data_IF_636100575600
#
_entry.id   IF_636100575600
#
_cell.length_a   1.000
_cell.length_b   1.000
_cell.length_c   1.000
_cell.angle_alpha   90.00
_cell.angle_beta   90.00
_cell.angle_gamma   90.00
#
_symmetry.space_group_name_H-M   'P 1'
#
loop_
_entity.id
_entity.type
_entity.pdbx_description
1 polymer ?
#
# COMPACT_ATOMS: atom_id res chain seq x y z
N UNK A 1 -63.29 -2.72 42.99
CA UNK A 1 -62.80 -2.01 43.83
C UNK A 1 -61.37 -0.76 43.47
N UNK A 2 -61.88 0.33 42.81
CA UNK A 2 -61.13 1.55 43.42
C UNK A 2 -59.93 1.71 44.19
N UNK A 3 -58.83 2.16 44.07
CA UNK A 3 -59.04 3.60 43.30
C UNK A 3 -57.83 4.33 42.72
N UNK A 4 -57.66 4.84 41.79
CA UNK A 4 -57.37 6.14 41.66
C UNK A 4 -56.15 6.88 42.69
N UNK A 5 -55.17 7.24 42.38
CA UNK A 5 -55.40 8.91 41.96
C UNK A 5 -53.59 9.60 41.61
N UNK A 6 -53.40 10.42 40.68
CA UNK A 6 -53.11 11.70 40.40
C UNK A 6 -51.67 11.77 40.42
N UNK A 7 -50.99 12.59 39.20
CA UNK A 7 -50.63 13.49 38.75
C UNK A 7 -49.79 14.51 39.82
N UNK A 8 -48.17 14.61 38.87
CA UNK A 8 -47.92 15.63 39.23
C UNK A 8 -47.00 16.38 38.13
N UNK A 9 -47.25 17.07 37.20
CA UNK A 9 -46.63 17.94 36.23
C UNK A 9 -45.49 18.92 36.73
N UNK A 10 -44.42 19.35 37.04
CA UNK A 10 -43.26 20.31 37.15
C UNK A 10 -42.68 20.36 36.07
N UNK A 11 -43.30 21.12 35.18
CA UNK A 11 -41.83 21.84 33.78
C UNK A 11 -41.16 22.92 34.50
N UNK A 12 -39.59 23.30 34.19
CA UNK A 12 -38.95 24.13 34.77
C UNK A 12 -38.16 24.11 33.59
N UNK A 13 -38.59 25.47 32.95
CA UNK A 13 -38.15 25.89 31.50
C UNK A 13 -36.68 27.02 32.60
N UNK A 14 -35.63 26.93 31.88
CA UNK A 14 -34.64 27.57 31.65
C UNK A 14 -34.45 28.05 30.39
N UNK A 15 -34.31 29.45 30.53
CA UNK A 15 -33.81 30.25 29.61
C UNK A 15 -31.92 30.45 29.76
N UNK A 16 -31.37 30.43 28.52
CA UNK A 16 -30.05 30.17 28.62
C UNK A 16 -29.30 31.12 27.60
N UNK A 17 -28.48 32.30 27.96
CA UNK A 17 -28.33 33.40 26.84
C UNK A 17 -27.91 32.66 25.89
N UNK A 18 -27.65 33.55 24.20
CA UNK A 18 -26.53 33.10 23.53
C UNK A 18 -25.92 34.60 23.57
N UNK A 19 -24.54 34.34 23.71
CA UNK A 19 -23.50 35.41 23.93
C UNK A 19 -23.41 35.33 22.33
N UNK A 20 -23.47 36.55 21.24
CA UNK A 20 -22.93 36.94 19.97
C UNK A 20 -21.62 37.59 20.45
N UNK A 21 -20.54 36.80 19.92
CA UNK A 21 -19.37 37.76 20.26
C UNK A 21 -19.49 38.35 18.93
N UNK A 22 -19.41 39.67 18.53
CA UNK A 22 -19.13 40.65 16.98
C UNK A 22 -17.73 40.47 17.34
N UNK A 23 -17.04 40.43 16.21
CA UNK A 23 -15.54 40.77 15.78
C UNK A 23 -15.47 41.66 14.91
N UNK A 24 -15.27 42.68 15.04
CA UNK A 24 -14.78 43.62 14.03
C UNK A 24 -13.19 43.94 13.30
N UNK A 25 -13.47 43.41 12.20
CA UNK A 25 -12.20 43.05 11.22
C UNK A 25 -11.97 44.31 11.00
N UNK A 26 -10.87 44.88 11.54
CA UNK A 26 -10.24 46.42 10.85
C UNK A 26 -9.28 45.55 9.57
N UNK A 27 -9.53 45.97 8.65
CA UNK A 27 -8.68 46.19 7.65
C UNK A 27 -7.55 46.90 7.53
N UNK A 28 -6.48 46.12 7.73
CA UNK A 28 -5.50 47.04 7.42
C UNK A 28 -4.67 46.84 6.08
N UNK A 29 -4.80 47.64 4.99
CA UNK A 29 -4.41 47.20 4.02
C UNK A 29 -2.69 47.85 3.90
N UNK A 30 -1.56 46.80 4.11
CA UNK A 30 -0.53 47.33 3.57
C UNK A 30 0.23 46.36 3.27
N UNK A 31 0.95 46.71 1.61
CA UNK A 31 1.94 46.56 0.97
C UNK A 31 2.55 44.97 0.55
N UNK A 32 2.45 44.88 -0.32
CA UNK A 32 3.14 43.65 -1.46
C UNK A 32 4.43 43.54 -1.05
N UNK A 33 4.64 42.35 -0.45
CA UNK A 33 5.84 41.66 -0.49
C UNK A 33 5.73 40.19 -0.60
N UNK A 34 6.60 39.76 -1.61
CA UNK A 34 6.00 38.35 -1.93
C UNK A 34 6.52 37.18 -1.18
N UNK A 35 5.65 36.53 -0.66
CA UNK A 35 5.68 35.57 0.49
C UNK A 35 5.91 34.44 -1.23
N UNK A 36 7.39 33.65 -1.23
CA UNK A 36 7.38 32.69 -2.00
C UNK A 36 6.09 31.62 -1.16
N UNK A 37 5.74 30.84 -2.07
CA UNK A 37 4.74 29.56 -1.62
C UNK A 37 5.98 28.59 -0.58
N UNK A 38 5.94 28.67 0.60
CA UNK A 38 6.24 26.95 1.12
C UNK A 38 5.95 25.96 -0.01
N UNK A 39 6.43 25.70 -0.52
CA UNK A 39 5.94 24.20 -1.27
C UNK A 39 5.99 23.53 0.08
N UNK A 40 4.72 22.83 0.65
CA UNK A 40 4.46 21.84 1.38
C UNK A 40 5.50 20.55 0.93
N UNK A 41 5.87 20.23 1.90
CA UNK A 41 7.26 19.30 1.52
C UNK A 41 5.80 17.95 1.52
N UNK A 42 5.90 17.28 0.24
CA UNK A 42 4.96 16.38 0.26
C UNK A 42 5.55 14.95 0.84
N UNK A 43 5.33 14.80 1.96
CA UNK A 43 5.62 13.66 2.59
C UNK A 43 5.42 12.31 1.24
N UNK A 44 6.66 11.86 0.98
CA UNK A 44 6.56 10.54 0.08
C UNK A 44 7.06 9.33 0.71
N UNK A 45 5.77 8.64 0.77
CA UNK A 45 5.82 7.13 1.36
C UNK A 45 6.69 6.37 0.46
N UNK A 46 7.19 5.62 1.38
CA UNK A 46 8.35 5.04 1.29
C UNK A 46 8.33 3.17 1.72
N UNK A 47 8.21 2.38 1.09
CA UNK A 47 7.60 0.89 1.44
C UNK A 47 8.78 -0.23 1.01
N UNK A 48 8.91 -1.17 2.04
CA UNK A 48 9.77 -2.20 1.36
C UNK A 48 8.96 -3.54 1.24
N UNK A 49 9.19 -4.37 1.02
CA UNK A 49 8.90 -5.91 0.67
C UNK A 49 9.62 -6.69 1.51
N UNK A 50 9.18 -7.80 2.29
CA UNK A 50 10.08 -8.40 3.24
C UNK A 50 9.40 -9.80 2.79
N UNK A 51 10.29 -11.08 2.13
CA UNK A 51 9.95 -12.12 1.90
C UNK A 51 10.29 -13.15 2.90
N UNK A 52 11.41 -12.85 3.93
CA UNK A 52 11.39 -13.88 5.17
C UNK A 52 10.76 -13.54 6.16
N UNK A 53 9.94 -14.41 6.01
CA UNK A 53 9.07 -15.04 7.41
C UNK A 53 10.29 -14.76 8.72
N UNK A 54 10.76 -15.34 8.99
CA UNK A 54 12.22 -15.00 10.19
C UNK A 54 12.76 -13.68 10.04
N UNK A 55 12.45 -12.84 9.37
CA UNK A 55 12.60 -10.94 10.03
C UNK A 55 11.81 -10.51 11.00
N UNK A 56 10.66 -11.07 10.90
CA UNK A 56 10.16 -10.69 12.21
C UNK A 56 10.61 -10.94 13.32
N UNK A 57 11.70 -11.87 14.07
CA UNK A 57 12.54 -11.84 15.12
C UNK A 57 13.62 -11.20 15.23
N UNK A 58 13.71 -10.35 14.17
CA UNK A 58 14.56 -9.02 13.78
C UNK A 58 14.71 -8.10 13.71
N UNK A 59 13.26 -7.28 14.53
CA UNK A 59 12.51 -6.16 14.42
C UNK A 59 13.83 -5.37 14.56
N UNK A 60 14.60 -5.12 15.02
CA UNK A 60 15.58 -4.12 15.23
C UNK A 60 16.30 -3.80 13.87
N UNK A 61 16.71 -4.62 13.12
CA UNK A 61 17.33 -4.85 11.90
C UNK A 61 16.53 -4.57 10.68
N UNK A 62 15.09 -4.53 11.08
CA UNK A 62 14.52 -4.08 10.30
C UNK A 62 14.06 -2.48 10.37
N UNK A 63 13.91 -2.01 11.48
CA UNK A 63 13.90 -0.67 12.12
C UNK A 63 15.40 0.05 11.65
N UNK A 64 16.18 -0.84 11.62
CA UNK A 64 17.65 -0.04 11.11
C UNK A 64 17.80 0.45 9.69
N UNK A 65 17.24 -0.81 8.79
CA UNK A 65 17.28 -0.33 7.36
C UNK A 65 16.33 0.65 7.10
N UNK A 66 14.62 0.35 8.06
CA UNK A 66 13.96 1.59 7.65
C UNK A 66 14.49 3.05 7.79
N UNK A 67 15.37 3.09 9.20
CA UNK A 67 15.62 4.40 9.00
C UNK A 67 16.76 4.92 7.78
N UNK A 68 17.35 4.20 7.65
CA UNK A 68 18.64 4.50 6.28
C UNK A 68 17.94 5.01 5.48
N UNK A 69 16.56 4.16 4.84
CA UNK A 69 16.37 4.38 3.61
C UNK A 69 14.35 4.82 3.66
N UNK A 70 14.28 6.33 5.02
CA UNK A 70 13.39 6.69 5.38
C UNK A 70 11.78 5.67 4.89
N UNK A 71 11.96 4.60 5.24
CA UNK A 71 10.69 3.78 4.81
C UNK A 71 9.83 3.98 6.17
N UNK A 72 8.80 4.35 5.51
CA UNK A 72 7.26 4.67 6.00
C UNK A 72 6.11 3.47 5.84
N UNK A 73 6.56 2.91 5.11
CA UNK A 73 5.55 0.96 4.53
C UNK A 73 6.41 -0.05 4.89
N UNK A 74 6.12 -1.19 5.94
CA UNK A 74 7.04 -2.33 5.61
C UNK A 74 5.50 -3.32 5.15
N UNK A 75 5.70 -4.34 4.01
CA UNK A 75 4.97 -5.49 3.55
C UNK A 75 5.74 -6.49 4.11
N UNK A 76 5.37 -7.06 4.91
CA UNK A 76 6.15 -8.57 5.72
C UNK A 76 4.97 -9.84 5.15
N UNK A 77 6.23 -10.63 4.55
CA UNK A 77 5.50 -12.03 4.31
C UNK A 77 4.60 -12.87 5.37
N UNK A 78 3.94 -13.03 5.41
CA UNK A 78 2.97 -13.99 6.66
C UNK A 78 1.84 -14.84 6.12
N UNK A 79 1.80 -15.96 6.34
CA UNK A 79 0.04 -16.75 5.74
C UNK A 79 -0.50 -16.52 7.60
N UNK A 80 -0.51 -15.41 8.51
CA UNK A 80 -1.08 -15.72 9.53
C UNK A 80 -0.44 -16.56 10.85
N UNK A 81 0.28 -17.74 10.60
CA UNK A 81 -0.06 -18.33 11.24
C UNK A 81 1.46 -18.36 12.01
N UNK A 82 2.65 -17.82 11.61
CA UNK A 82 3.70 -18.08 11.55
C UNK A 82 4.01 -17.14 13.47
N UNK A 83 4.87 -17.94 13.97
CA UNK A 83 4.61 -17.51 15.54
C UNK A 83 4.34 -16.06 15.94
N UNK A 84 2.72 -16.28 15.70
CA UNK A 84 2.04 -14.86 16.49
C UNK A 84 2.82 -13.98 17.53
N UNK A 85 3.48 -14.38 18.46
CA UNK A 85 3.87 -13.31 19.42
C UNK A 85 5.34 -12.57 18.95
N UNK A 86 6.00 -12.81 18.40
CA UNK A 86 7.06 -12.45 17.32
C UNK A 86 6.88 -11.67 16.03
N UNK A 87 5.47 -11.34 15.62
CA UNK A 87 4.94 -10.95 14.69
C UNK A 87 4.42 -9.41 15.23
N UNK A 88 3.91 -9.87 16.55
CA UNK A 88 3.07 -8.57 17.30
C UNK A 88 4.00 -8.11 17.65
N UNK A 89 5.54 -8.49 18.11
CA UNK A 89 6.53 -7.56 18.54
C UNK A 89 7.18 -6.63 17.53
N UNK A 90 7.29 -7.72 16.40
CA UNK A 90 7.94 -6.93 14.94
C UNK A 90 6.54 -6.08 14.90
N UNK A 91 5.77 -5.99 14.53
CA UNK A 91 4.47 -5.13 14.21
C UNK A 91 4.42 -3.75 15.01
N UNK A 92 4.71 -3.73 16.33
CA UNK A 92 4.55 -2.77 17.36
C UNK A 92 5.69 -2.22 17.63
N UNK A 93 7.29 -2.82 17.26
CA UNK A 93 8.16 -1.97 17.01
C UNK A 93 8.47 -0.92 16.18
N UNK A 94 7.82 -1.39 14.95
CA UNK A 94 7.35 -0.61 13.67
C UNK A 94 6.80 0.70 14.04
N UNK A 95 5.45 0.41 14.10
CA UNK A 95 4.50 1.07 14.58
C UNK A 95 4.73 1.96 15.48
N UNK A 96 5.46 1.43 16.58
CA UNK A 96 5.90 2.40 17.61
C UNK A 96 6.99 3.84 17.22
N UNK A 97 8.05 3.29 15.74
CA UNK A 97 8.52 4.25 14.85
C UNK A 97 7.30 4.62 13.58
N UNK A 98 6.40 4.94 13.79
CA UNK A 98 5.31 5.45 12.82
C UNK A 98 5.65 4.58 11.07
N UNK A 99 5.99 3.37 11.03
CA UNK A 99 5.89 2.40 9.63
C UNK A 99 4.66 2.02 10.22
N UNK A 100 3.92 2.07 9.06
CA UNK A 100 2.54 0.99 9.13
C UNK A 100 3.49 -0.37 8.40
N UNK A 101 2.14 -0.79 9.37
CA UNK A 101 2.67 -2.85 8.31
C UNK A 101 1.60 -3.44 7.87
N UNK A 102 1.92 -4.22 6.20
CA UNK A 102 1.16 -4.90 5.83
C UNK A 102 1.49 -5.94 5.99
N UNK A 103 0.63 -7.46 5.82
CA UNK A 103 0.32 -8.34 5.54
C UNK A 103 0.88 -8.74 4.32
N UNK A 104 1.53 -9.02 3.69
CA UNK A 104 2.44 -9.40 2.38
C UNK A 104 1.94 -10.96 1.96
N UNK A 105 1.04 -11.17 1.12
CA UNK A 105 0.65 -12.56 1.31
C UNK A 105 0.39 -12.39 -0.97
N UNK A 106 0.66 -13.59 -1.48
CA UNK A 106 0.35 -14.34 -2.41
C UNK A 106 1.15 -15.44 -3.26
N UNK A 107 0.54 -15.94 -4.18
CA UNK A 107 0.75 -17.23 -4.71
C UNK A 107 -0.03 -17.36 -6.39
N UNK A 108 0.66 -17.55 -7.28
CA UNK A 108 0.44 -17.92 -8.71
C UNK A 108 -1.42 -18.09 -8.59
N UNK A 109 -1.33 -19.40 -8.10
CA UNK A 109 -2.21 -20.31 -8.17
C UNK A 109 -3.73 -19.46 -7.39
N UNK A 110 -3.46 -18.98 -6.67
CA UNK A 110 -4.59 -17.83 -6.09
C UNK A 110 -5.75 -17.38 -7.27
N UNK A 111 -4.72 -16.77 -8.33
CA UNK A 111 -5.56 -16.05 -9.40
C UNK A 111 -6.18 -16.77 -10.54
N UNK A 112 -6.19 -18.41 -10.34
CA UNK A 112 -6.91 -19.28 -11.10
C UNK A 112 -8.84 -19.64 -10.46
N UNK A 113 -8.01 -19.29 -9.12
CA UNK A 113 -9.44 -19.54 -8.32
C UNK A 113 -11.08 -18.38 -8.30
N UNK A 114 -11.49 -18.77 -9.30
CA UNK A 114 -13.02 -17.33 -9.69
C UNK A 114 -13.58 -17.11 -8.01
N UNK A 115 -13.94 -18.49 -7.60
CA UNK A 115 -14.63 -18.13 -6.41
C UNK A 115 -13.38 -17.76 -5.10
N UNK A 116 -12.12 -17.14 -5.00
CA UNK A 116 -10.92 -16.85 -4.24
C UNK A 116 -11.07 -17.75 -3.07
N UNK A 117 -11.26 -18.78 -3.18
CA UNK A 117 -11.53 -19.86 -1.65
C UNK A 117 -10.47 -19.66 -0.57
N UNK A 118 -9.22 -19.79 -1.91
CA UNK A 118 -7.78 -19.86 -0.96
C UNK A 118 -7.28 -18.07 -0.29
N UNK A 119 -7.42 -17.10 -1.24
CA UNK A 119 -7.49 -15.95 -1.13
C UNK A 119 -8.08 -15.49 0.27
N UNK A 120 -9.66 -15.86 0.15
CA UNK A 120 -10.42 -15.38 1.30
C UNK A 120 -9.87 -16.04 2.77
N UNK A 121 -9.47 -17.27 2.25
CA UNK A 121 -8.68 -17.99 3.94
C UNK A 121 -7.92 -17.48 4.28
N UNK A 122 -6.51 -16.90 3.36
CA UNK A 122 -5.57 -16.15 3.93
C UNK A 122 -6.06 -15.12 4.71
N UNK A 123 -6.87 -14.36 4.18
CA UNK A 123 -7.56 -13.13 4.59
C UNK A 123 -8.04 -13.14 5.99
N UNK A 124 -8.66 -14.42 5.59
CA UNK A 124 -9.48 -14.47 7.45
C UNK A 124 -8.49 -14.66 8.44
N UNK A 125 -7.35 -15.56 8.02
CA UNK A 125 -6.02 -15.34 9.28
C UNK A 125 -5.61 -14.10 9.57
N UNK A 126 -5.43 -13.52 8.73
CA UNK A 126 -5.03 -11.45 9.06
C UNK A 126 -5.92 -11.10 10.04
N UNK A 127 -7.55 -11.50 9.27
CA UNK A 127 -8.78 -10.51 10.45
C UNK A 127 -8.37 -11.55 11.86
N UNK A 128 -8.21 -12.04 11.54
CA UNK A 128 -8.26 -13.28 13.33
C UNK A 128 -6.85 -13.44 14.13
N UNK A 129 -5.81 -12.76 13.08
CA UNK A 129 -4.47 -12.15 13.84
C UNK A 129 -5.10 -10.97 14.61
N UNK A 130 -5.47 -10.37 13.24
CA UNK A 130 -5.99 -8.78 13.79
C UNK A 130 -7.04 -8.46 15.02
N UNK A 131 -7.98 -9.53 15.13
CA UNK A 131 -8.65 -8.98 15.86
C UNK A 131 -8.11 -10.13 17.68
N UNK A 132 -7.10 -10.61 17.39
CA UNK A 132 -6.31 -11.31 18.84
C UNK A 132 -4.78 -10.60 19.43
N UNK A 133 -5.13 -9.48 18.49
CA UNK A 133 -4.28 -8.02 18.64
C UNK A 133 -4.36 -7.12 19.52
N UNK A 134 -3.30 -6.28 20.11
CA UNK A 134 -3.71 -4.84 20.44
C UNK A 134 -3.34 -4.42 19.16
N UNK A 135 -4.13 -2.92 19.43
CA UNK A 135 -4.15 -1.93 18.33
C UNK A 135 -2.91 -1.19 17.85
N UNK A 136 -1.70 -1.81 18.57
CA UNK A 136 -0.20 -1.38 18.18
C UNK A 136 0.40 -2.49 17.54
N UNK A 137 -0.14 -3.86 17.16
CA UNK A 137 0.28 -5.47 17.08
C UNK A 137 -0.37 -5.68 15.91
N UNK A 138 -1.60 -4.83 15.15
CA UNK A 138 -2.32 -5.38 14.14
C UNK A 138 -1.40 -4.96 12.90
N UNK A 139 -1.50 -5.67 11.52
CA UNK A 139 -1.55 -5.26 10.10
C UNK A 139 -2.50 -4.06 9.72
N UNK A 140 -2.08 -3.07 9.24
CA UNK A 140 -2.55 -2.09 8.68
C UNK A 140 -3.70 -2.67 7.18
N UNK A 141 -3.27 -3.15 6.70
CA UNK A 141 -3.44 -3.94 5.14
C UNK A 141 -3.42 -5.17 4.77
N UNK A 142 -3.04 -5.36 3.67
CA UNK A 142 -2.59 -6.45 2.79
C UNK A 142 -1.93 -5.71 1.52
N UNK A 143 -1.33 -6.44 1.52
CA UNK A 143 -0.59 -6.09 0.21
C UNK A 143 -0.56 -7.56 -0.61
N UNK A 144 -0.76 -7.92 -1.70
CA UNK A 144 -1.49 -8.93 -2.61
C UNK A 144 -1.06 -8.73 -3.71
N UNK A 145 0.34 -10.26 -3.46
CA UNK A 145 1.23 -9.93 -4.75
C UNK A 145 0.76 -11.81 -5.35
N UNK A 146 -0.64 -11.60 -6.13
CA UNK A 146 -0.91 -12.61 -6.82
C UNK A 146 -0.88 -12.36 -8.16
N UNK A 147 0.16 -13.47 -8.90
CA UNK A 147 1.03 -13.36 -10.21
C UNK A 147 0.25 -14.02 -11.26
N UNK A 148 -1.05 -14.32 -11.31
CA UNK A 148 -1.72 -15.81 -12.82
C UNK A 148 -0.48 -15.50 -13.77
N UNK A 149 -0.58 -13.96 -14.74
CA UNK A 149 0.40 -14.02 -15.92
C UNK A 149 1.37 -15.12 -15.99
N UNK A 150 2.13 -15.54 -14.77
CA UNK A 150 3.58 -15.81 -15.14
C UNK A 150 3.13 -17.32 -15.43
N UNK A 151 1.88 -18.19 -15.42
CA UNK A 151 1.57 -19.38 -15.81
C UNK A 151 1.59 -19.72 -17.07
N UNK A 152 1.72 -21.07 -17.72
CA UNK A 152 1.10 -21.95 -18.88
C UNK A 152 -0.30 -21.33 -19.13
N UNK A 153 -1.18 -21.77 -17.92
CA UNK A 153 -3.00 -21.39 -18.53
C UNK A 153 -2.77 -19.83 -19.07
N UNK A 154 -2.86 -18.63 -18.41
CA UNK A 154 -2.75 -17.47 -18.62
C UNK A 154 -1.71 -17.52 -20.30
N UNK A 155 -1.13 -17.56 -20.14
CA UNK A 155 -0.31 -17.45 -21.88
C UNK A 155 -1.11 -17.84 -23.14
N UNK A 156 -1.86 -19.00 -22.55
CA UNK A 156 -2.63 -20.23 -23.37
C UNK A 156 -4.12 -19.07 -23.42
N UNK A 157 -3.99 -18.24 -22.76
CA UNK A 157 -6.04 -17.71 -22.55
C UNK A 157 -5.55 -16.52 -21.69
N UNK A 158 -4.95 -15.33 -21.92
CA UNK A 158 -5.04 -14.27 -21.22
C UNK A 158 -6.29 -13.79 -20.73
N UNK A 159 -7.42 -13.76 -21.68
CA UNK A 159 -8.76 -12.54 -21.59
C UNK A 159 -9.55 -13.53 -20.28
N UNK A 160 -9.44 -15.05 -20.03
CA UNK A 160 -10.05 -16.04 -19.86
C UNK A 160 -9.69 -16.00 -18.31
N UNK A 161 -8.09 -15.76 -18.73
CA UNK A 161 -7.81 -16.27 -16.60
C UNK A 161 -7.99 -14.55 -16.10
N UNK A 162 -7.70 -13.52 -17.12
CA UNK A 162 -7.25 -12.19 -16.16
C UNK A 162 -9.56 -12.15 -15.58
N UNK A 163 -10.44 -12.49 -16.31
CA UNK A 163 -11.57 -12.78 -15.72
C UNK A 163 -11.54 -12.99 -14.65
N UNK A 164 -11.38 -14.35 -14.60
CA UNK A 164 -11.18 -14.98 -13.41
C UNK A 164 -10.66 -14.59 -12.26
N UNK A 165 -9.24 -13.95 -12.26
CA UNK A 165 -8.50 -12.95 -11.44
C UNK A 165 -9.18 -11.76 -11.09
N UNK A 166 -9.81 -11.44 -11.63
CA UNK A 166 -10.74 -9.85 -11.27
C UNK A 166 -11.80 -10.65 -10.52
N UNK A 167 -12.84 -11.61 -10.88
CA UNK A 167 -13.53 -12.01 -9.89
C UNK A 167 -13.10 -12.94 -8.77
N UNK A 168 -11.88 -13.01 -8.40
CA UNK A 168 -11.09 -13.62 -7.41
C UNK A 168 -11.04 -12.82 -6.40
N UNK A 169 -10.10 -11.56 -7.39
CA UNK A 169 -9.69 -9.99 -6.38
C UNK A 169 -10.99 -9.87 -5.67
N UNK A 170 -12.00 -9.39 -6.37
CA UNK A 170 -13.13 -8.93 -6.19
C UNK A 170 -14.02 -9.01 -5.01
N UNK A 171 -13.46 -10.68 -4.72
CA UNK A 171 -14.44 -11.22 -3.37
C UNK A 171 -13.23 -10.94 -2.16
N UNK A 172 -12.07 -11.22 -2.54
CA UNK A 172 -11.09 -10.72 -1.66
C UNK A 172 -11.14 -9.65 -1.09
N UNK A 173 -10.98 -8.60 -1.94
CA UNK A 173 -11.19 -7.06 -1.50
C UNK A 173 -12.57 -6.48 -1.18
N UNK A 174 -13.69 -6.92 -1.33
CA UNK A 174 -15.00 -7.30 -0.45
C UNK A 174 -14.59 -7.65 0.95
N UNK A 175 -14.13 -8.92 1.16
CA UNK A 175 -13.59 -9.35 2.66
C UNK A 175 -12.76 -8.62 2.93
N UNK A 176 -12.27 -7.58 2.18
CA UNK A 176 -10.93 -6.68 3.66
C UNK A 176 -12.01 -5.98 3.92
N UNK A 177 -12.28 -4.95 2.85
CA UNK A 177 -13.40 -4.29 2.90
C UNK A 177 -14.16 -4.20 4.50
N UNK A 178 -15.18 -5.37 4.29
CA UNK A 178 -15.83 -5.16 5.80
C UNK A 178 -15.17 -5.67 6.95
N UNK A 179 -13.95 -5.90 6.42
CA UNK A 179 -13.01 -6.33 7.76
C UNK A 179 -12.19 -4.99 8.12
N UNK A 180 -12.09 -3.86 7.70
CA UNK A 180 -11.73 -2.49 7.56
C UNK A 180 -10.18 -2.65 6.99
N UNK A 181 -9.63 -4.13 6.18
CA UNK A 181 -8.40 -4.12 5.99
C UNK A 181 -8.19 -3.15 4.55
N UNK A 182 -6.86 -2.26 4.52
CA UNK A 182 -6.63 -2.13 3.49
C UNK A 182 -5.87 -3.03 2.37
N UNK A 183 -6.69 -2.40 1.31
CA UNK A 183 -5.83 -3.74 0.30
C UNK A 183 -4.70 -2.71 -0.93
N UNK A 184 -3.93 -3.17 -1.02
CA UNK A 184 -2.92 -3.03 -1.95
C UNK A 184 -2.67 -4.43 -3.17
N UNK A 185 -2.66 -4.11 -4.02
CA UNK A 185 -2.47 -4.92 -5.22
C UNK A 185 -1.21 -4.77 -5.84
N UNK A 186 -0.39 -6.09 -6.12
CA UNK A 186 0.93 -6.22 -7.58
C UNK A 186 0.15 -6.27 -8.40
N UNK A 187 0.45 -5.86 -9.64
CA UNK A 187 0.36 -5.77 -10.72
C UNK A 187 1.52 -5.84 -12.14
N UNK A 188 1.89 -6.47 -12.91
CA UNK A 188 3.16 -6.06 -13.97
C UNK A 188 2.47 -4.91 -14.71
N UNK A 189 3.61 -4.00 -15.39
CA UNK A 189 3.37 -3.14 -15.82
C UNK A 189 2.86 -3.16 -17.55
N UNK A 190 2.59 -4.47 -17.78
CA UNK A 190 2.29 -4.93 -19.15
C UNK A 190 1.40 -5.37 -20.03
N UNK A 191 0.17 -5.50 -18.71
CA UNK A 191 -1.32 -5.49 -19.25
C UNK A 191 -2.02 -5.04 -19.87
N UNK A 192 -1.78 -4.14 -20.42
CA UNK A 192 -2.09 -2.70 -21.34
C UNK A 192 -1.82 -3.02 -22.60
N UNK A 193 -0.27 -3.38 -22.62
CA UNK A 193 0.65 -3.85 -23.69
C UNK A 193 0.44 -5.03 -24.35
N UNK A 194 -0.63 -6.08 -23.50
CA UNK A 194 -1.15 -7.44 -23.84
C UNK A 194 -2.24 -7.08 -24.43
N UNK A 195 -2.64 -5.96 -24.56
CA UNK A 195 -4.56 -5.88 -24.88
C UNK A 195 -5.49 -5.80 -23.92
N UNK A 196 -4.95 -6.15 -22.79
CA UNK A 196 -5.95 -6.59 -21.05
C UNK A 196 -6.44 -5.28 -20.76
N UNK A 197 -6.03 -3.92 -21.56
CA UNK A 197 -6.81 -2.88 -20.87
C UNK A 197 -7.76 -2.64 -20.06
N UNK A 198 -9.40 -3.32 -20.94
CA UNK A 198 -10.24 -3.19 -19.92
C UNK A 198 -10.30 -4.11 -18.81
N UNK A 199 -9.56 -5.01 -18.68
CA UNK A 199 -9.57 -5.55 -17.61
C UNK A 199 -8.22 -5.58 -16.27
N UNK A 200 -7.56 -4.20 -16.55
CA UNK A 200 -6.59 -3.62 -15.98
C UNK A 200 -7.35 -2.52 -15.15
N UNK A 201 -8.16 -2.09 -16.30
CA UNK A 201 -9.07 -0.67 -15.65
C UNK A 201 -10.50 -1.35 -14.32
N UNK A 202 -10.68 -2.36 -14.59
CA UNK A 202 -11.67 -3.09 -13.48
C UNK A 202 -10.91 -3.72 -12.55
N UNK A 203 -9.87 -4.19 -12.38
CA UNK A 203 -8.71 -4.51 -11.20
C UNK A 203 -8.41 -3.32 -10.80
N UNK A 204 -7.78 -1.81 -11.42
CA UNK A 204 -7.65 -1.02 -10.28
C UNK A 204 -9.11 -0.26 -9.77
N UNK A 205 -10.25 -0.46 -10.26
CA UNK A 205 -11.49 0.10 -10.05
C UNK A 205 -12.04 -0.10 -8.93
N UNK A 206 -12.14 -1.94 -9.20
CA UNK A 206 -13.16 -2.58 -8.52
C UNK A 206 -12.29 -3.94 -7.27
N UNK A 207 -11.16 -3.84 -7.24
CA UNK A 207 -10.37 -4.71 -6.13
C UNK A 207 -9.40 -4.33 -5.13
N UNK A 208 -9.11 -2.46 -5.07
CA UNK A 208 -7.87 -2.57 -4.19
C UNK A 208 -8.01 -0.94 -3.80
N UNK A 209 -7.64 -0.63 -2.78
CA UNK A 209 -7.57 0.78 -2.60
C UNK A 209 -6.11 1.47 -2.90
N UNK A 210 -5.10 0.12 -3.01
CA UNK A 210 -3.92 0.96 -3.92
C UNK A 210 -3.42 0.10 -5.22
N UNK A 211 -2.99 0.61 -6.04
CA UNK A 211 -1.97 -0.53 -6.93
C UNK A 211 -0.61 -0.68 -7.10
N UNK A 212 0.06 -1.40 -6.72
CA UNK A 212 1.44 -1.59 -6.59
C UNK A 212 1.92 -1.87 -8.31
N UNK A 213 2.59 -1.43 -8.91
CA UNK A 213 2.69 -1.65 -9.99
C UNK A 213 4.47 -2.29 -10.03
N UNK A 214 4.91 -3.16 -9.99
CA UNK A 214 6.23 -3.68 -11.00
C UNK A 214 6.93 -3.25 -11.92
N UNK A 215 7.38 -2.08 -11.76
CA UNK A 215 8.12 -1.07 -12.81
C UNK A 215 9.46 -1.54 -13.30
N UNK A 216 9.48 -2.87 -13.63
CA UNK A 216 11.03 -3.27 -13.89
C UNK A 216 11.52 -2.93 -15.23
N UNK A 217 11.45 -1.73 -15.37
CA UNK A 217 11.80 -0.89 -16.81
C UNK A 217 12.32 0.37 -16.74
N UNK A 218 13.87 -0.06 -16.29
CA UNK A 218 14.63 1.08 -16.34
C UNK A 218 15.07 1.68 -17.45
N UNK A 219 14.77 2.98 -17.15
CA UNK A 219 15.22 4.27 -17.99
C UNK A 219 13.60 4.87 -19.25
N UNK A 220 12.60 3.90 -18.45
CA UNK A 220 11.64 4.36 -19.38
C UNK A 220 10.30 3.62 -18.20
N UNK A 221 10.41 4.08 -16.96
CA UNK A 221 9.55 3.81 -15.67
C UNK A 221 8.05 4.94 -16.06
N UNK A 222 8.48 5.86 -16.54
CA UNK A 222 7.46 6.76 -16.73
C UNK A 222 6.50 6.44 -17.57
N UNK A 223 6.82 6.27 -19.20
CA UNK A 223 5.91 5.28 -19.90
C UNK A 223 5.34 3.67 -19.43
N UNK A 224 5.94 3.66 -18.53
CA UNK A 224 5.86 1.92 -18.29
C UNK A 224 4.69 1.61 -17.85
N UNK A 225 4.21 2.59 -17.04
CA UNK A 225 3.48 3.04 -15.94
C UNK A 225 1.79 4.21 -16.13
N UNK A 226 2.12 4.01 -17.33
CA UNK A 226 1.00 5.86 -17.97
C UNK A 226 -0.42 5.21 -17.52
N UNK A 227 -0.28 3.92 -18.18
CA UNK A 227 -2.26 3.61 -18.02
C UNK A 227 -2.57 3.09 -16.70
N UNK A 228 -1.53 2.67 -15.76
CA UNK A 228 -2.22 2.50 -14.62
C UNK A 228 -2.29 3.69 -13.25
N UNK A 229 -0.93 4.87 -13.84
CA UNK A 229 -1.11 5.95 -12.99
C UNK A 229 -2.43 7.04 -13.79
N UNK A 230 -3.15 6.85 -14.81
CA UNK A 230 -4.14 7.74 -15.27
C UNK A 230 -5.39 6.71 -14.70
N UNK A 231 -5.60 5.77 -14.67
CA UNK A 231 -6.46 4.89 -14.24
C UNK A 231 -6.59 5.06 -12.81
N UNK A 232 -5.56 5.14 -11.63
CA UNK A 232 -5.20 5.64 -10.42
C UNK A 232 -5.51 6.84 -10.46
N UNK A 233 -5.31 7.42 -10.69
CA UNK A 233 -6.22 9.10 -10.70
C UNK A 233 -7.78 9.65 -11.20
N UNK A 234 -8.19 8.38 -12.08
CA UNK A 234 -9.48 8.64 -12.47
C UNK A 234 -10.11 7.66 -11.35
N UNK A 235 -9.63 6.65 -10.34
CA UNK A 235 -10.72 5.86 -9.43
C UNK A 235 -10.15 6.22 -8.27
N UNK A 236 -9.10 7.49 -7.78
CA UNK A 236 -8.58 8.18 -6.45
C UNK A 236 -7.80 6.80 -5.92
N UNK A 237 -7.31 6.07 -6.60
CA UNK A 237 -6.51 4.85 -5.92
C UNK A 237 -5.31 5.67 -5.81
N UNK A 238 -4.30 5.05 -4.46
CA UNK A 238 -2.96 4.95 -4.45
C UNK A 238 -2.29 4.48 -5.65
N UNK A 239 -1.15 5.02 -5.75
CA UNK A 239 -0.10 4.19 -7.07
C UNK A 239 1.44 4.19 -6.45
N UNK A 240 1.87 2.89 -6.35
CA UNK A 240 3.35 2.33 -6.37
C UNK A 240 4.08 2.02 -7.14
N UNK A 241 5.19 2.41 -7.21
CA UNK A 241 5.87 2.91 -8.37
C UNK A 241 7.15 1.47 -7.50
N UNK A 242 7.04 0.18 -7.79
CA UNK A 242 8.02 -1.15 -7.16
C UNK A 242 9.26 -1.03 -8.53
N UNK A 243 10.61 -0.42 -7.07
CA UNK A 243 11.37 -1.15 -7.96
C UNK A 243 12.33 -2.34 -7.85
N UNK A 244 13.06 -2.96 -8.92
CA UNK A 244 13.91 -4.14 -8.65
C UNK A 244 15.48 -3.94 -8.41
N UNK A 245 15.92 -4.73 -7.24
CA UNK A 245 17.36 -4.23 -6.86
C UNK A 245 18.09 -5.51 -7.06
N UNK A 246 17.64 -6.79 -7.43
CA UNK A 246 18.14 -8.20 -7.73
C UNK A 246 19.50 -7.99 -8.17
N UNK A 247 20.19 -8.87 -8.17
CA UNK A 247 21.50 -9.39 -9.62
C UNK A 247 20.94 -9.66 -10.73
N UNK A 248 21.42 -9.17 -11.55
CA UNK A 248 21.72 -9.33 -13.44
C UNK A 248 21.27 -10.88 -13.53
N UNK A 249 20.46 -11.37 -13.48
CA UNK A 249 20.53 -13.03 -13.97
C UNK A 249 19.66 -13.44 -13.09
N UNK A 250 19.39 -13.25 -12.29
CA UNK A 250 18.34 -13.83 -11.05
C UNK A 250 16.98 -13.61 -11.95
N UNK A 251 16.37 -14.63 -11.66
CA UNK A 251 14.67 -15.01 -12.29
C UNK A 251 14.68 -14.46 -13.64
N UNK A 252 15.78 -14.43 -14.85
CA UNK A 252 15.76 -13.65 -16.22
C UNK A 252 16.43 -11.89 -15.94
N UNK A 253 16.27 -11.54 -15.13
CA UNK A 253 16.99 -9.82 -14.76
C UNK A 253 17.90 -8.95 -15.62
N UNK A 254 17.81 -8.39 -16.42
CA UNK A 254 18.66 -7.97 -17.05
C UNK A 254 18.92 -6.34 -16.64
N UNK A 255 19.63 -5.64 -17.40
CA UNK A 255 20.34 -4.02 -16.65
C UNK A 255 18.71 -3.31 -17.01
N UNK A 256 17.84 -3.97 -17.58
CA UNK A 256 17.02 -3.03 -18.19
C UNK A 256 15.66 -3.35 -17.17
N UNK A 257 15.74 -4.16 -16.07
CA UNK A 257 14.79 -4.63 -15.09
C UNK A 257 15.57 -4.35 -14.03
N UNK A 258 16.61 -3.92 -13.63
CA UNK A 258 17.15 -3.83 -12.07
C UNK A 258 17.66 -2.95 -12.27
N UNK A 259 17.37 -1.98 -10.86
CA UNK A 259 18.83 -0.86 -10.39
C UNK A 259 20.30 -1.58 -9.58
N UNK A 260 20.12 -3.04 -9.51
CA UNK A 260 21.23 -3.33 -8.51
C UNK A 260 22.67 -2.87 -9.30
N UNK A 261 23.11 -2.38 -10.77
CA UNK A 261 24.17 -1.79 -11.32
C UNK A 261 24.19 0.01 -10.93
N UNK A 262 22.65 0.56 -11.01
CA UNK A 262 22.45 1.49 -11.16
C UNK A 262 22.70 2.62 -10.00
N UNK A 263 22.41 1.89 -8.79
CA UNK A 263 22.44 2.11 -7.17
C UNK A 263 21.32 2.67 -6.80
N UNK A 264 20.78 2.89 -5.33
CA UNK A 264 20.26 3.52 -4.96
C UNK A 264 19.62 5.16 -4.70
N UNK A 265 20.38 5.70 -4.68
CA UNK A 265 20.51 6.96 -5.61
C UNK A 265 19.70 7.33 -6.81
N UNK A 266 20.58 6.48 -7.84
CA UNK A 266 19.62 6.60 -8.97
C UNK A 266 18.02 6.60 -9.09
N UNK A 267 17.93 5.19 -8.06
CA UNK A 267 16.46 4.70 -7.72
C UNK A 267 15.15 5.85 -6.95
N UNK A 268 15.74 6.54 -6.38
CA UNK A 268 15.04 7.52 -6.06
C UNK A 268 14.96 8.82 -6.54
N UNK A 269 16.25 9.07 -7.19
CA UNK A 269 16.21 10.32 -8.30
C UNK A 269 14.99 9.47 -9.38
N UNK A 270 14.65 8.63 -10.14
CA UNK A 270 13.85 8.19 -10.97
C UNK A 270 12.20 8.43 -10.46
N UNK A 271 11.93 8.06 -8.68
CA UNK A 271 10.80 8.30 -7.96
C UNK A 271 10.34 9.58 -8.30
N UNK A 272 11.68 11.05 -7.76
CA UNK A 272 11.14 11.89 -8.12
C UNK A 272 10.65 12.21 -9.44
N UNK A 273 11.02 11.64 -10.33
CA UNK A 273 10.98 12.00 -11.75
C UNK A 273 9.30 11.79 -11.86
N UNK A 274 9.05 10.49 -11.39
CA UNK A 274 7.78 9.79 -11.44
C UNK A 274 6.69 10.83 -10.74
N UNK A 275 7.45 11.03 -9.48
CA UNK A 275 6.32 12.31 -8.61
C UNK A 275 5.59 13.17 -9.28
N UNK A 276 6.89 13.98 -9.99
CA UNK A 276 7.08 15.23 -11.30
C UNK A 276 6.01 15.13 -12.14
N UNK A 277 6.33 14.08 -13.02
CA UNK A 277 5.24 13.59 -13.74
C UNK A 277 4.02 13.68 -13.51
N UNK A 278 3.42 12.42 -12.60
CA UNK A 278 2.41 12.58 -12.26
C UNK A 278 1.79 13.46 -10.88
N UNK A 279 2.06 14.73 -11.04
CA UNK A 279 1.29 15.58 -9.59
C UNK A 279 0.30 15.43 -9.03
N UNK A 280 -0.77 14.57 -9.86
CA UNK A 280 -2.26 15.13 -9.30
C UNK A 280 -2.00 13.13 -8.45
N UNK A 281 -1.60 12.51 -8.30
CA UNK A 281 -1.51 11.29 -7.56
C UNK A 281 -0.40 11.26 -6.45
N UNK A 282 -0.28 10.70 -5.43
CA UNK A 282 0.64 10.54 -4.52
C UNK A 282 1.68 9.17 -5.42
N UNK A 283 2.78 9.13 -5.64
CA UNK A 283 3.15 7.75 -5.91
C UNK A 283 4.24 7.21 -4.90
N UNK A 284 3.96 6.00 -4.50
CA UNK A 284 4.55 5.32 -3.16
C UNK A 284 5.79 4.48 -3.88
N UNK A 285 6.93 4.91 -3.49
CA UNK A 285 8.09 4.49 -4.10
C UNK A 285 8.58 2.80 -3.02
N UNK A 286 8.63 1.97 -4.02
CA UNK A 286 8.62 0.39 -3.36
C UNK A 286 10.25 -0.12 -3.86
N UNK A 287 10.53 -0.38 -2.57
CA UNK A 287 11.77 -1.13 -2.95
C UNK A 287 11.54 -2.59 -2.96
N UNK A 288 11.81 -3.32 -3.77
CA UNK A 288 11.72 -4.82 -4.28
C UNK A 288 13.37 -5.43 -4.25
N UNK A 289 13.39 -5.97 -2.86
CA UNK A 289 13.03 -6.12 -1.64
C UNK A 289 14.64 -6.20 -0.75
N UNK A 290 14.19 -6.35 0.95
CA UNK A 290 15.02 -6.00 1.46
C UNK A 290 16.57 -6.62 1.47
N UNK A 291 16.63 -8.16 1.26
CA UNK A 291 17.86 -8.34 1.14
C UNK A 291 18.69 -7.96 -0.32
N UNK A 292 18.54 -8.02 -1.51
CA UNK A 292 19.46 -6.88 -2.18
C UNK A 292 20.03 -5.89 -1.94
N UNK A 293 19.02 -4.96 -1.37
CA UNK A 293 19.12 -3.70 -0.72
C UNK A 293 19.91 -3.74 -0.15
N UNK A 294 19.41 -4.41 1.13
CA UNK A 294 20.78 -4.63 2.31
C UNK A 294 22.34 -4.68 2.02
N UNK A 295 22.30 -5.47 0.85
CA UNK A 295 23.55 -5.97 -0.21
C UNK A 295 24.13 -5.26 -0.82
N UNK A 296 23.18 -4.04 -1.30
CA UNK A 296 23.93 -3.12 -2.24
C UNK A 296 24.69 -1.78 -0.77
N UNK A 297 23.88 -1.81 0.01
CA UNK A 297 24.20 -0.60 1.25
C UNK A 297 25.84 -1.01 2.14
N UNK A 298 25.02 -2.81 2.87
CA UNK A 298 26.72 -3.11 2.88
C UNK A 298 28.17 -2.98 1.77
N UNK A 299 27.91 -3.62 0.31
CA UNK A 299 28.62 -2.88 -0.28
C UNK A 299 29.23 -1.35 -0.63
N UNK A 300 28.33 -0.46 -0.69
CA UNK A 300 28.54 0.73 -0.63
C UNK A 300 29.59 1.42 0.65
N UNK A 301 29.34 0.78 1.94
CA UNK A 301 29.85 0.83 3.19
C UNK A 301 31.21 0.68 3.33
N UNK A 302 31.82 -0.59 2.07
CA UNK A 302 33.12 -1.06 2.54
C UNK A 302 33.40 -0.59 1.07
N UNK A 303 33.72 0.02 0.25
CA UNK A 303 34.30 1.07 -0.85
C UNK A 303 35.06 1.86 -0.01
#
# INVERSE_FOLDING_TARGET
MKSDKKRNRLSIYFYGYSLVSIFTFMLTVSGCAGKGKEQEKIYQETGMFEWAEEAVREPEEALHLAEELEITRWYQETDGTTEAESTREFVKVLHNNNIEVYALLGAVEWGYEENGATLLAHLEKIVQYNMQSSEKERFDGVMLDIEPYISDYWKENPEEYMDRYISCMKKGYKFAQKNHLRTAICIPRHYDDQGLTAGLEELIKETCDEVAVMNYSCGNEIEAIKTEAVLSEKYGKELHCILEFQEIGKHGLTEKETYRNKGIDNAKETWEELQKEYENINVIRDYHWSSPVREMLEEKDAD
#
